data_IF_610635860587
#
_entry.id   IF_610635860587
#
_cell.length_a   1.000
_cell.length_b   1.000
_cell.length_c   1.000
_cell.angle_alpha   90.00
_cell.angle_beta   90.00
_cell.angle_gamma   90.00
#
_symmetry.space_group_name_H-M   'P 1'
#
loop_
_entity.id
_entity.type
_entity.pdbx_description
1 polymer ?
#
# COMPACT_ATOMS: atom_id res chain seq x y z
N UNK A 1 8.05 -17.57 19.40
CA UNK A 1 7.21 -18.11 18.33
C UNK A 1 7.79 -19.30 18.02
N UNK A 2 8.70 -20.04 17.71
CA UNK A 2 9.25 -21.96 17.60
C UNK A 2 8.39 -22.58 18.43
N UNK A 3 8.82 -21.65 19.95
CA UNK A 3 8.55 -22.51 21.13
C UNK A 3 6.63 -22.60 21.09
N UNK A 4 5.99 -21.60 20.70
CA UNK A 4 4.88 -21.63 20.77
C UNK A 4 3.77 -22.47 20.15
N UNK A 5 5.06 -22.91 18.28
CA UNK A 5 4.00 -24.12 17.34
C UNK A 5 4.55 -25.35 18.14
N UNK A 6 5.65 -25.44 19.08
CA UNK A 6 5.44 -26.97 19.78
C UNK A 6 4.63 -26.90 20.72
N UNK A 7 4.38 -26.18 21.40
CA UNK A 7 3.31 -26.15 22.37
C UNK A 7 1.60 -26.44 21.85
N UNK A 8 1.45 -25.53 20.74
CA UNK A 8 0.35 -25.65 20.07
C UNK A 8 0.22 -27.12 19.36
N UNK A 9 1.52 -28.09 19.05
CA UNK A 9 1.49 -29.13 18.56
C UNK A 9 0.69 -30.43 19.42
N UNK A 10 2.25 -29.81 20.04
CA UNK A 10 1.73 -30.75 21.82
C UNK A 10 0.00 -30.90 22.26
N UNK A 11 -0.68 -29.90 21.98
CA UNK A 11 -1.94 -29.43 22.45
C UNK A 11 -2.87 -29.85 21.47
N UNK A 12 -2.30 -30.40 20.41
CA UNK A 12 -3.32 -30.91 19.58
C UNK A 12 -3.85 -30.25 17.85
N UNK A 13 -3.07 -29.27 17.65
CA UNK A 13 -3.32 -28.38 16.70
C UNK A 13 -2.45 -29.46 15.45
N UNK A 14 -3.62 -29.75 14.46
CA UNK A 14 -3.07 -30.69 13.43
C UNK A 14 -1.96 -30.45 12.22
N UNK A 15 -2.41 -28.56 12.05
CA UNK A 15 -1.76 -28.21 11.23
C UNK A 15 -0.87 -26.66 11.90
N UNK A 16 -0.13 -26.57 11.47
CA UNK A 16 0.68 -25.34 11.80
C UNK A 16 1.30 -24.65 10.12
N UNK A 17 1.16 -23.04 10.47
CA UNK A 17 2.05 -22.33 9.15
C UNK A 17 3.40 -22.15 9.53
N UNK A 18 4.32 -22.21 8.71
CA UNK A 18 5.85 -22.00 8.69
C UNK A 18 6.12 -21.05 7.95
N UNK A 19 7.01 -20.75 8.50
CA UNK A 19 8.28 -20.32 7.18
C UNK A 19 9.54 -20.33 6.84
N UNK A 20 9.73 -21.32 5.08
CA UNK A 20 11.63 -21.67 5.04
C UNK A 20 12.82 -20.64 5.93
N UNK A 21 13.71 -21.71 6.51
CA UNK A 21 14.55 -20.93 7.35
C UNK A 21 15.07 -19.03 7.00
N UNK A 22 15.23 -19.06 5.72
CA UNK A 22 15.85 -17.95 5.48
C UNK A 22 14.57 -16.90 4.83
N UNK A 23 13.63 -17.09 5.17
CA UNK A 23 12.22 -16.57 5.32
C UNK A 23 11.55 -16.12 6.37
N UNK A 24 12.27 -16.82 7.46
CA UNK A 24 11.10 -17.18 8.76
C UNK A 24 11.77 -15.75 9.81
N UNK A 25 10.88 -15.91 10.89
CA UNK A 25 11.42 -14.97 11.84
C UNK A 25 10.50 -13.60 12.21
N UNK A 26 10.96 -12.90 12.89
CA UNK A 26 10.69 -11.22 13.41
C UNK A 26 8.94 -11.27 12.56
N UNK A 27 8.41 -10.65 11.96
CA UNK A 27 7.18 -10.47 11.65
C UNK A 27 6.77 -11.63 10.73
N UNK A 28 7.78 -12.66 9.92
CA UNK A 28 6.91 -13.51 9.56
C UNK A 28 6.62 -14.97 9.87
N UNK A 29 6.22 -15.68 9.75
CA UNK A 29 6.30 -17.54 10.39
C UNK A 29 7.54 -18.00 10.99
N UNK A 30 7.68 -18.61 12.48
CA UNK A 30 8.64 -19.16 12.93
C UNK A 30 9.30 -20.12 11.55
N UNK A 31 10.06 -20.88 12.04
CA UNK A 31 11.13 -21.20 11.06
C UNK A 31 10.81 -22.64 10.89
N UNK A 32 10.49 -22.89 9.58
CA UNK A 32 10.11 -24.27 9.49
C UNK A 32 11.23 -25.45 9.76
N UNK A 33 12.96 -24.88 8.80
CA UNK A 33 13.76 -26.17 9.33
C UNK A 33 13.52 -26.74 10.86
N UNK A 34 13.47 -25.20 11.62
CA UNK A 34 14.29 -25.61 13.31
C UNK A 34 12.78 -26.77 13.91
N UNK A 35 11.19 -26.32 13.05
CA UNK A 35 10.77 -26.82 13.83
C UNK A 35 10.59 -28.76 13.52
N UNK A 36 10.74 -28.95 11.92
CA UNK A 36 10.82 -29.70 11.30
C UNK A 36 11.81 -31.28 11.97
N UNK A 37 13.20 -29.95 12.15
CA UNK A 37 14.65 -30.94 13.15
C UNK A 37 13.60 -31.26 14.53
N UNK A 38 13.24 -30.50 15.33
CA UNK A 38 12.59 -30.46 16.65
C UNK A 38 12.01 -32.02 17.09
N UNK A 39 11.31 -31.53 16.00
CA UNK A 39 10.11 -33.29 15.82
C UNK A 39 10.26 -34.02 15.17
N UNK A 40 12.07 -34.37 14.93
CA UNK A 40 12.69 -35.50 14.28
C UNK A 40 12.27 -36.83 15.77
N UNK A 41 11.70 -37.68 15.17
CA UNK A 41 11.55 -38.95 15.68
C UNK A 41 10.61 -38.94 16.71
N UNK A 42 9.58 -37.27 17.38
CA UNK A 42 8.37 -37.65 18.23
C UNK A 42 7.62 -38.11 16.87
N UNK A 43 6.07 -38.59 18.21
CA UNK A 43 5.16 -39.44 17.42
C UNK A 43 4.64 -38.32 16.17
N UNK A 44 4.87 -36.89 16.34
CA UNK A 44 4.29 -35.67 15.72
C UNK A 44 5.41 -35.45 14.59
N UNK A 45 6.63 -35.91 14.32
CA UNK A 45 7.06 -35.91 13.19
C UNK A 45 6.67 -35.88 11.87
N UNK A 46 6.93 -34.67 10.93
CA UNK A 46 6.34 -34.38 9.89
C UNK A 46 6.95 -35.23 8.52
N UNK A 47 7.80 -36.04 8.72
CA UNK A 47 8.54 -36.94 7.58
C UNK A 47 9.08 -36.11 6.87
N UNK A 48 9.34 -34.54 7.03
CA UNK A 48 9.56 -33.46 5.74
C UNK A 48 11.43 -33.83 5.45
N UNK A 49 11.54 -33.68 4.49
CA UNK A 49 12.93 -33.83 4.04
C UNK A 49 13.67 -32.83 4.08
N UNK A 50 14.43 -32.95 5.83
CA UNK A 50 15.32 -31.41 6.25
C UNK A 50 16.26 -30.84 5.04
N UNK A 51 16.70 -31.77 4.49
CA UNK A 51 18.13 -31.98 3.07
C UNK A 51 17.23 -30.83 1.67
N UNK A 52 16.54 -31.06 1.95
CA UNK A 52 15.47 -30.65 0.90
C UNK A 52 15.50 -29.13 0.97
N UNK A 53 14.89 -28.78 2.32
CA UNK A 53 14.27 -27.70 2.64
C UNK A 53 15.38 -26.71 2.74
N UNK A 54 16.70 -27.49 3.40
CA UNK A 54 17.84 -26.57 3.37
C UNK A 54 18.54 -26.22 2.13
N UNK A 55 18.33 -26.80 1.05
CA UNK A 55 18.36 -26.59 -0.21
C UNK A 55 17.53 -25.29 -0.57
N UNK A 56 16.21 -25.26 -0.80
CA UNK A 56 15.49 -24.58 -0.53
C UNK A 56 15.93 -22.87 0.13
N UNK A 57 16.41 -23.21 1.15
CA UNK A 57 16.36 -21.99 2.55
C UNK A 57 17.93 -21.18 1.44
N UNK A 58 18.68 -22.00 1.28
CA UNK A 58 20.18 -21.11 0.59
C UNK A 58 19.38 -20.34 -0.78
N UNK A 59 18.47 -21.51 -1.46
CA UNK A 59 18.43 -20.84 -2.74
C UNK A 59 17.38 -19.18 -2.18
N UNK A 60 16.32 -19.27 -1.66
CA UNK A 60 15.72 -18.12 -1.27
C UNK A 60 16.84 -17.12 -0.14
N UNK A 61 17.79 -17.28 0.99
CA UNK A 61 18.72 -16.69 0.98
C UNK A 61 19.49 -15.97 -0.60
N UNK A 62 19.79 -16.26 -1.35
CA UNK A 62 20.67 -15.24 -2.16
C UNK A 62 19.13 -14.84 -3.09
N UNK A 63 17.93 -15.15 -3.29
CA UNK A 63 17.19 -14.32 -3.61
C UNK A 63 17.01 -12.70 -2.56
N UNK A 64 16.70 -13.36 -1.46
CA UNK A 64 16.86 -12.04 0.12
C UNK A 64 17.67 -10.98 -0.40
N UNK A 65 19.16 -11.26 -0.77
CA UNK A 65 19.78 -10.34 -0.90
C UNK A 65 19.54 -9.03 -2.06
N UNK A 66 18.31 -9.49 -2.89
CA UNK A 66 18.39 -8.42 -3.93
C UNK A 66 17.42 -7.51 -3.69
N UNK A 67 16.51 -7.95 -2.57
CA UNK A 67 15.55 -7.24 -1.87
C UNK A 67 15.61 -6.80 -0.23
N UNK A 68 17.47 -6.77 -0.10
CA UNK A 68 17.58 -6.49 1.31
C UNK A 68 17.51 -4.94 1.48
N UNK A 69 17.50 -3.73 0.31
CA UNK A 69 17.40 -2.22 0.51
C UNK A 69 15.31 -1.88 1.21
N UNK A 70 14.68 -3.08 0.40
CA UNK A 70 13.02 -3.05 0.70
C UNK A 70 13.05 -3.46 1.84
N UNK A 71 13.94 -3.94 2.66
CA UNK A 71 13.18 -4.85 3.70
C UNK A 71 13.28 -3.75 5.18
N UNK A 72 11.94 -3.25 5.48
CA UNK A 72 11.71 -2.11 6.56
C UNK A 72 11.44 -3.21 7.75
N UNK A 73 11.77 -4.51 8.13
CA UNK A 73 11.52 -5.31 9.08
C UNK A 73 12.27 -5.14 10.01
N UNK A 74 12.06 -5.29 11.33
CA UNK A 74 12.42 -4.69 12.89
C UNK A 74 13.94 -5.84 12.59
N UNK A 75 15.08 -5.86 13.10
CA UNK A 75 16.13 -6.33 13.03
C UNK A 75 16.00 -7.63 14.19
N UNK A 76 15.33 -7.43 15.31
CA UNK A 76 15.47 -8.54 16.03
C UNK A 76 14.22 -8.78 16.50
N UNK A 77 13.59 -9.93 17.19
CA UNK A 77 12.24 -10.35 17.73
C UNK A 77 11.99 -9.22 19.17
N UNK A 78 10.48 -8.99 19.50
CA UNK A 78 10.41 -8.89 20.76
C UNK A 78 9.00 -9.68 21.23
N UNK A 79 8.79 -9.15 22.04
CA UNK A 79 7.59 -9.57 22.54
C UNK A 79 6.63 -9.13 22.70
N UNK A 80 6.71 -7.54 22.29
CA UNK A 80 5.44 -6.57 21.75
C UNK A 80 4.53 -6.91 21.43
N UNK A 81 4.28 -7.95 20.20
CA UNK A 81 3.15 -8.96 19.61
C UNK A 81 1.92 -9.51 20.54
N UNK A 82 2.59 -9.25 22.00
CA UNK A 82 1.57 -9.71 22.89
C UNK A 82 0.45 -8.28 23.62
N UNK A 83 1.48 -7.63 23.32
CA UNK A 83 0.47 -6.20 23.58
C UNK A 83 -0.43 -5.48 22.70
N UNK A 84 0.44 -5.47 21.54
CA UNK A 84 -0.59 -4.74 20.24
C UNK A 84 -1.17 -5.95 19.69
N UNK A 85 -1.00 -6.90 19.67
CA UNK A 85 -1.29 -8.23 18.94
C UNK A 85 -1.81 -7.97 17.34
N UNK A 86 -0.55 -6.97 16.81
CA UNK A 86 -0.82 -6.53 15.61
C UNK A 86 -0.22 -7.74 14.48
N UNK A 87 -0.62 -8.28 13.50
CA UNK A 87 -0.46 -9.39 12.46
C UNK A 87 0.82 -8.16 12.13
N UNK A 88 1.88 -9.67 11.73
CA UNK A 88 3.21 -9.54 11.36
C UNK A 88 3.01 -8.61 9.90
N UNK A 89 2.50 -9.06 8.86
CA UNK A 89 2.55 -8.04 8.32
C UNK A 89 1.95 -6.69 7.84
N UNK A 90 1.14 -6.77 9.12
CA UNK A 90 0.34 -4.89 9.00
C UNK A 90 1.72 -4.58 9.95
N UNK A 91 2.31 -4.75 10.84
CA UNK A 91 3.32 -4.24 11.07
C UNK A 91 4.28 -3.81 10.77
N UNK A 92 5.02 -4.30 9.60
CA UNK A 92 5.91 -4.40 8.26
C UNK A 92 5.23 -2.72 7.23
N UNK A 93 4.18 -3.40 6.94
CA UNK A 93 3.35 -2.43 6.55
C UNK A 93 3.20 -0.95 7.31
N UNK A 94 2.26 -1.18 8.44
CA UNK A 94 2.15 0.22 9.05
C UNK A 94 3.58 0.56 9.20
N UNK A 95 4.68 0.26 9.81
CA UNK A 95 6.16 0.97 9.68
C UNK A 95 6.69 1.82 8.53
N UNK A 96 6.35 1.24 7.73
CA UNK A 96 6.61 2.00 6.38
C UNK A 96 6.06 2.91 6.49
N UNK A 97 4.56 2.78 6.40
CA UNK A 97 3.37 4.01 6.22
C UNK A 97 3.84 4.80 7.01
N UNK A 98 4.39 4.80 8.71
CA UNK A 98 4.50 5.72 9.49
C UNK A 98 5.79 6.54 9.13
N UNK A 99 6.84 5.64 9.15
CA UNK A 99 7.90 6.21 8.07
C UNK A 99 7.99 7.48 6.32
N UNK A 100 6.98 6.95 5.73
CA UNK A 100 6.24 7.75 4.56
C UNK A 100 5.99 9.19 5.24
N UNK A 101 5.08 8.82 6.37
CA UNK A 101 4.41 9.98 6.93
C UNK A 101 5.24 11.11 7.78
N UNK A 102 6.61 10.36 7.94
CA UNK A 102 7.53 11.68 8.91
C UNK A 102 7.19 10.53 10.17
N UNK A 103 6.53 10.23 10.67
CA UNK A 103 6.05 9.34 11.95
C UNK A 103 6.93 8.20 12.59
N UNK A 104 8.15 8.26 11.39
CA UNK A 104 8.99 6.69 11.67
C UNK A 104 9.73 6.86 13.14
N UNK A 105 10.04 7.70 13.74
CA UNK A 105 11.08 8.56 14.87
C UNK A 105 9.59 8.31 16.23
N UNK A 106 8.61 8.54 15.54
CA UNK A 106 7.25 8.10 16.95
C UNK A 106 6.69 6.63 16.74
N UNK A 107 7.40 5.75 16.38
CA UNK A 107 7.10 4.43 15.82
C UNK A 107 5.71 4.18 17.78
N UNK A 108 6.69 4.19 18.80
CA UNK A 108 6.20 3.83 19.92
C UNK A 108 4.86 4.21 20.16
N UNK A 109 4.84 5.34 19.67
CA UNK A 109 3.37 6.15 19.60
C UNK A 109 2.20 5.73 18.92
N UNK A 110 2.63 5.18 17.67
CA UNK A 110 1.73 4.58 16.63
C UNK A 110 1.30 3.54 17.09
N UNK A 111 2.01 2.36 17.73
CA UNK A 111 1.54 1.42 17.91
C UNK A 111 0.91 1.36 18.89
N UNK A 112 1.08 2.07 20.43
CA UNK A 112 0.43 2.65 21.82
C UNK A 112 -1.69 3.06 20.63
N UNK A 113 -1.43 3.81 20.00
CA UNK A 113 -2.31 4.44 18.83
C UNK A 113 -3.06 2.84 18.70
N UNK A 114 -2.45 2.48 17.65
CA UNK A 114 -3.17 1.10 17.23
C UNK A 114 -3.80 -0.21 18.26
N UNK A 115 -3.23 -0.16 19.40
CA UNK A 115 -3.58 -0.81 20.43
C UNK A 115 -4.90 -0.32 21.27
N UNK A 116 -5.13 1.32 21.38
CA UNK A 116 -5.81 2.10 22.11
C UNK A 116 -7.35 1.85 20.92
N UNK A 117 -7.03 2.92 19.76
CA UNK A 117 -8.09 2.17 18.85
C UNK A 117 -8.23 0.70 18.82
N UNK A 118 -8.20 -0.25 18.97
CA UNK A 118 -8.40 -1.55 18.65
C UNK A 118 -9.69 -1.64 19.76
N UNK A 119 -9.39 -1.44 21.06
CA UNK A 119 -9.96 -1.40 22.55
C UNK A 119 -10.76 -0.39 21.80
N UNK A 120 -11.40 0.95 21.47
CA UNK A 120 -12.30 1.94 21.17
C UNK A 120 -13.13 0.83 20.57
N UNK A 121 -12.62 0.52 19.17
CA UNK A 121 -13.38 -0.50 18.56
C UNK A 121 -13.93 -1.77 18.88
N UNK A 122 -13.97 -2.14 20.45
CA UNK A 122 -14.09 -3.05 20.98
C UNK A 122 -13.40 -4.48 20.52
N UNK A 123 -12.11 -4.05 20.72
CA UNK A 123 -11.17 -5.26 21.02
C UNK A 123 -12.01 -6.48 19.70
N UNK A 124 -11.70 -5.83 18.43
CA UNK A 124 -11.71 -6.79 17.23
C UNK A 124 -10.88 -7.66 17.08
N UNK A 125 -10.97 -8.58 16.42
CA UNK A 125 -9.96 -9.94 15.80
C UNK A 125 -9.25 -9.03 14.59
N UNK A 126 -8.01 -9.10 14.61
CA UNK A 126 -7.22 -8.32 13.63
C UNK A 126 -6.47 -9.32 12.98
N UNK A 127 -7.27 -9.22 11.88
CA UNK A 127 -7.16 -10.20 10.42
C UNK A 127 -8.01 -9.30 9.67
N UNK A 128 -6.67 -9.34 8.32
CA UNK A 128 -7.51 -9.05 6.68
C UNK A 128 -8.84 -9.01 6.52
N UNK A 129 -9.57 -7.48 6.80
CA UNK A 129 -8.84 -6.17 6.44
C UNK A 129 -8.63 -5.14 7.70
N UNK A 130 -9.43 -5.99 8.81
CA UNK A 130 -9.81 -5.28 9.87
C UNK A 130 -8.55 -4.78 10.66
N UNK A 131 -7.08 -5.27 10.31
CA UNK A 131 -5.41 -4.52 11.20
C UNK A 131 -5.72 -3.95 10.27
N UNK A 132 -5.59 -3.51 9.07
CA UNK A 132 -4.91 -2.64 8.10
C UNK A 132 -6.49 -1.44 8.60
N UNK A 133 -7.67 -1.47 8.61
CA UNK A 133 -8.68 -0.02 9.15
C UNK A 133 -7.95 -0.19 10.86
N UNK A 134 -7.72 -0.95 11.64
CA UNK A 134 -7.40 -0.34 13.14
C UNK A 134 -5.61 0.53 12.96
N UNK A 135 -5.42 0.22 11.81
CA UNK A 135 -3.95 0.78 11.73
C UNK A 135 -3.84 1.95 10.93
N UNK A 136 -5.22 2.65 9.90
CA UNK A 136 -5.09 3.76 9.34
C UNK A 136 -6.05 4.98 10.08
N UNK A 137 -6.73 4.39 10.72
CA UNK A 137 -7.49 5.00 12.13
C UNK A 137 -5.90 5.53 12.92
N UNK A 138 -5.44 4.50 13.58
CA UNK A 138 -4.51 5.01 14.27
C UNK A 138 -3.69 5.90 13.81
N UNK A 139 -3.17 6.10 12.39
CA UNK A 139 -2.07 6.88 12.48
C UNK A 139 -3.16 8.32 11.52
N UNK A 140 -4.28 8.29 11.37
CA UNK A 140 -4.86 9.16 10.64
C UNK A 140 -5.23 10.15 12.35
N UNK A 141 -5.40 9.70 13.31
CA UNK A 141 -5.82 10.27 14.58
C UNK A 141 -3.84 10.57 15.13
N UNK A 142 -3.34 9.98 15.10
CA UNK A 142 -2.02 10.28 15.30
C UNK A 142 -1.72 11.51 14.59
N UNK A 143 -1.61 12.06 13.14
CA UNK A 143 -1.33 12.76 12.21
C UNK A 143 -2.09 14.10 12.29
N UNK A 144 -3.33 14.08 12.74
CA UNK A 144 -4.50 14.75 13.58
C UNK A 144 -3.64 15.32 14.75
N UNK A 145 -2.77 14.62 15.35
CA UNK A 145 -2.66 15.27 17.35
C UNK A 145 -3.91 15.07 17.62
N UNK A 146 -4.77 13.95 17.62
CA UNK A 146 -6.23 13.35 18.47
C UNK A 146 -5.20 12.36 19.30
N UNK A 147 -5.92 12.68 20.21
CA UNK A 147 -5.99 11.04 21.03
C UNK A 147 -6.52 10.32 21.09
N UNK A 148 -6.56 8.87 20.77
CA UNK A 148 -7.69 7.81 20.54
C UNK A 148 -8.50 8.04 21.57
N UNK A 149 -9.02 7.87 22.93
CA UNK A 149 -9.73 8.78 23.66
C UNK A 149 -10.72 9.86 22.76
N UNK A 150 -10.20 10.50 22.89
CA UNK A 150 -10.78 11.99 22.12
C UNK A 150 -11.48 11.70 20.60
N UNK A 151 -11.47 10.37 20.21
CA UNK A 151 -12.68 10.13 19.08
C UNK A 151 -13.64 10.64 18.88
N UNK A 152 -14.54 10.44 19.71
CA UNK A 152 -15.40 10.55 20.23
C UNK A 152 -16.47 12.23 20.33
N UNK A 153 -15.17 13.02 20.43
CA UNK A 153 -15.04 14.75 20.43
C UNK A 153 -15.02 15.01 19.52
N UNK A 154 -14.46 14.38 18.16
CA UNK A 154 -14.60 15.05 16.93
C UNK A 154 -15.60 15.52 16.09
N UNK A 155 -15.28 16.52 15.63
CA UNK A 155 -16.76 17.24 14.71
C UNK A 155 -17.37 16.43 13.46
N UNK A 156 -18.18 16.47 13.55
CA UNK A 156 -19.59 16.17 12.45
C UNK A 156 -18.96 16.57 11.38
N UNK A 157 -18.54 15.62 10.29
CA UNK A 157 -18.19 15.56 8.93
C UNK A 157 -16.28 15.84 8.94
N UNK A 158 -15.67 15.14 9.97
CA UNK A 158 -14.33 15.08 9.90
C UNK A 158 -14.16 13.65 8.72
N UNK A 159 -13.09 14.23 7.65
CA UNK A 159 -12.87 13.07 6.96
C UNK A 159 -12.08 11.94 7.52
N UNK A 160 -13.04 10.97 7.81
CA UNK A 160 -12.23 9.56 8.39
C UNK A 160 -11.34 9.03 6.83
N UNK A 161 -10.50 8.02 6.64
CA UNK A 161 -10.21 7.28 5.85
C UNK A 161 -10.96 6.16 5.36
N UNK A 162 -11.32 6.32 4.00
CA UNK A 162 -12.40 5.47 3.03
C UNK A 162 -12.65 3.91 4.09
N UNK A 163 -11.39 2.93 4.09
CA UNK A 163 -11.60 1.76 4.79
C UNK A 163 -11.64 1.90 5.88
N UNK A 164 -11.66 3.20 7.09
CA UNK A 164 -12.63 3.15 8.34
C UNK A 164 -13.50 3.17 8.04
N UNK A 165 -14.42 4.09 7.56
CA UNK A 165 -16.02 4.25 7.11
C UNK A 165 -16.54 3.24 6.67
N UNK A 166 -16.42 2.47 5.24
CA UNK A 166 -16.70 1.14 4.94
C UNK A 166 -16.77 0.07 5.97
N UNK A 167 -15.47 -0.40 6.83
CA UNK A 167 -15.72 -0.84 8.20
C UNK A 167 -16.91 -0.74 8.93
N UNK A 168 -16.70 0.26 9.42
CA UNK A 168 -17.81 1.08 9.85
C UNK A 168 -19.20 1.13 9.44
N UNK A 169 -20.00 1.33 8.39
CA UNK A 169 -20.98 1.47 7.04
C UNK A 169 -21.28 -0.09 7.65
N UNK A 170 -20.28 -1.35 7.88
CA UNK A 170 -20.69 -2.84 7.89
C UNK A 170 -20.36 -2.94 6.87
N UNK A 171 -19.67 -2.25 5.32
CA UNK A 171 -19.15 -3.01 3.83
C UNK A 171 -18.58 -3.86 4.46
N UNK A 172 -17.78 -3.99 4.98
CA UNK A 172 -16.90 -5.06 5.15
C UNK A 172 -17.26 -6.53 6.40
N UNK A 173 -18.61 -6.28 6.76
CA UNK A 173 -18.99 -7.16 7.98
C UNK A 173 -19.49 -6.15 8.97
N UNK A 174 -19.68 -7.01 9.81
CA UNK A 174 -19.90 -6.55 11.40
C UNK A 174 -19.34 -7.64 12.20
N UNK A 175 -18.60 -7.21 13.09
CA UNK A 175 -18.38 -7.53 14.93
C UNK A 175 -19.39 -8.50 15.34
N UNK A 176 -19.39 -9.58 16.08
CA UNK A 176 -20.24 -10.12 17.15
C UNK A 176 -20.74 -8.68 17.87
N UNK A 177 -21.93 -8.45 18.44
CA UNK A 177 -22.53 -7.51 18.92
C UNK A 177 -22.59 -6.14 18.67
N UNK A 178 -21.85 -6.04 16.89
CA UNK A 178 -22.06 -4.72 15.88
C UNK A 178 -20.98 -3.67 16.73
N UNK A 179 -20.62 -2.39 15.76
CA UNK A 179 -19.82 -1.59 16.65
C UNK A 179 -20.07 -0.49 17.89
N UNK A 180 -18.94 -0.26 18.32
CA UNK A 180 -19.30 1.12 19.62
C UNK A 180 -20.22 2.09 19.08
N UNK A 181 -21.57 2.44 19.70
CA UNK A 181 -22.71 2.94 18.57
C UNK A 181 -22.14 4.72 18.18
N UNK A 182 -21.06 5.00 19.50
CA UNK A 182 -20.72 6.62 19.72
C UNK A 182 -19.53 7.06 18.25
N UNK A 183 -18.62 5.83 18.18
CA UNK A 183 -17.50 5.46 17.53
C UNK A 183 -18.22 5.67 16.06
N UNK A 184 -19.26 4.72 16.00
CA UNK A 184 -19.97 4.40 14.46
C UNK A 184 -20.56 5.74 14.25
N UNK A 185 -21.18 6.55 15.65
CA UNK A 185 -22.11 8.07 14.58
C UNK A 185 -21.42 9.04 14.41
N UNK A 186 -19.75 9.44 15.08
CA UNK A 186 -18.89 10.08 15.05
C UNK A 186 -17.83 9.83 13.22
N UNK A 187 -18.00 8.33 13.06
CA UNK A 187 -17.00 8.17 11.90
C UNK A 187 -18.06 8.20 10.50
N UNK A 188 -19.77 7.64 10.78
CA UNK A 188 -20.27 7.85 9.88
C UNK A 188 -21.21 8.83 9.11
N UNK A 189 -21.46 9.68 10.44
CA UNK A 189 -21.97 11.09 10.52
C UNK A 189 -23.54 10.95 9.95
N UNK A 190 -24.00 11.43 9.12
CA UNK A 190 -25.25 11.33 8.28
C UNK A 190 -25.40 9.50 7.68
N UNK A 191 -23.92 8.95 7.11
CA UNK A 191 -24.50 7.88 6.53
C UNK A 191 -24.89 6.67 7.06
N UNK A 192 -26.01 5.86 6.14
CA UNK A 192 -26.19 5.05 6.55
C UNK A 192 -25.58 3.71 6.52
N UNK A 193 -25.60 3.00 8.15
CA UNK A 193 -24.97 1.50 8.25
C UNK A 193 -25.53 0.71 7.41
N UNK A 194 -24.87 -0.41 6.58
CA UNK A 194 -25.58 -1.52 5.98
C UNK A 194 -26.07 -2.42 7.51
N UNK A 195 -27.38 -2.86 6.55
CA UNK A 195 -28.06 -4.23 7.74
C UNK A 195 -27.81 -5.45 6.43
N UNK A 196 -27.27 -5.83 7.14
CA UNK A 196 -27.23 -7.46 6.91
C UNK A 196 -25.95 -7.92 6.36
N UNK A 197 -25.86 -8.98 5.06
CA UNK A 197 -24.58 -9.35 4.13
C UNK A 197 -24.62 -8.06 3.46
N UNK A 198 -23.26 -7.18 3.03
CA UNK A 198 -23.12 -6.50 2.00
C UNK A 198 -22.85 -6.80 0.54
N UNK A 199 -22.40 -8.16 0.62
CA UNK A 199 -22.28 -8.80 -0.86
C UNK A 199 -24.03 -9.35 -1.59
N UNK A 200 -24.79 -9.30 -0.39
CA UNK A 200 -26.08 -9.74 -1.15
C UNK A 200 -26.73 -8.21 -1.90
N UNK A 201 -26.12 -7.16 -1.77
CA UNK A 201 -26.59 -6.45 -2.66
C UNK A 201 -25.86 -5.98 -3.48
N UNK A 202 -24.33 -6.21 -3.34
CA UNK A 202 -23.39 -5.94 -4.74
C UNK A 202 -24.00 -6.31 -5.88
N UNK A 203 -24.13 -5.25 -6.99
CA UNK A 203 -24.21 -5.19 -8.01
C UNK A 203 -23.67 -6.40 -8.96
N UNK A 204 -24.65 -6.86 -9.57
CA UNK A 204 -24.06 -8.14 -10.30
C UNK A 204 -22.87 -7.43 -12.10
N UNK A 205 -21.71 -7.85 -11.77
CA UNK A 205 -20.65 -7.51 -12.13
C UNK A 205 -21.41 -7.97 -14.00
N UNK A 206 -21.47 -7.31 -14.75
CA UNK A 206 -21.72 -7.74 -16.28
C UNK A 206 -19.95 -7.95 -17.07
N UNK A 207 -20.24 -8.89 -17.03
CA UNK A 207 -18.23 -9.80 -17.53
C UNK A 207 -18.67 -9.27 -19.37
N UNK A 208 -19.24 -9.41 -19.83
CA UNK A 208 -19.31 -8.81 -21.25
C UNK A 208 -18.77 -7.24 -21.66
N UNK A 209 -19.77 -6.44 -20.95
CA UNK A 209 -19.33 -5.17 -20.66
C UNK A 209 -17.41 -4.81 -20.02
N UNK A 210 -17.19 -5.72 -18.81
CA UNK A 210 -16.44 -5.52 -18.36
C UNK A 210 -15.19 -5.93 -18.80
N UNK A 211 -15.45 -7.00 -19.98
CA UNK A 211 -14.11 -6.89 -21.19
C UNK A 211 -13.87 -6.22 -22.30
N UNK A 212 -14.93 -5.80 -22.86
CA UNK A 212 -14.78 -4.03 -23.38
C UNK A 212 -14.14 -3.29 -22.84
N UNK A 213 -14.64 -3.15 -21.63
CA UNK A 213 -13.85 -2.18 -20.91
C UNK A 213 -12.25 -2.19 -20.71
N UNK A 214 -11.56 -3.72 -20.41
CA UNK A 214 -10.27 -4.13 -19.95
C UNK A 214 -9.85 -4.30 -21.66
N UNK A 215 -10.48 -4.80 -22.67
CA UNK A 215 -9.95 -4.49 -24.06
C UNK A 215 -9.74 -2.83 -24.22
N UNK A 216 -10.56 -2.10 -24.10
CA UNK A 216 -10.07 -0.87 -24.28
C UNK A 216 -8.65 0.36 -23.46
N UNK A 217 -8.77 -0.64 -22.32
CA UNK A 217 -7.57 -0.30 -21.55
C UNK A 217 -6.33 -0.84 -21.55
N UNK A 218 -6.18 -2.55 -22.05
CA UNK A 218 -5.15 -2.45 -22.46
C UNK A 218 -4.79 -2.54 -24.38
N UNK A 219 -5.65 -1.78 -25.19
CA UNK A 219 -5.94 -1.86 -26.37
C UNK A 219 -5.74 -3.14 -27.04
N UNK A 220 -5.51 -4.38 -27.06
CA UNK A 220 -5.94 -5.15 -27.17
C UNK A 220 -7.27 -6.00 -28.06
N UNK A 221 -6.88 -6.55 -28.77
CA UNK A 221 -8.86 -6.66 -29.87
C UNK A 221 -9.26 -7.44 -29.24
N UNK A 222 -8.63 -8.35 -27.73
CA UNK A 222 -9.67 -9.49 -27.23
C UNK A 222 -8.99 -9.41 -25.91
N UNK A 223 -10.36 -9.14 -25.01
CA UNK A 223 -9.51 -9.44 -22.67
C UNK A 223 -9.57 -10.72 -23.39
N UNK A 224 -8.30 -11.38 -22.50
CA UNK A 224 -7.93 -12.74 -22.20
C UNK A 224 -8.88 -13.09 -20.36
N UNK A 225 -8.77 -14.38 -20.58
CA UNK A 225 -9.41 -14.75 -18.81
C UNK A 225 -8.98 -13.98 -17.52
N UNK A 226 -7.58 -14.00 -17.95
CA UNK A 226 -6.80 -13.39 -17.07
C UNK A 226 -6.80 -12.43 -16.23
N UNK A 227 -6.71 -11.49 -17.72
CA UNK A 227 -7.01 -10.02 -17.67
C UNK A 227 -8.01 -9.17 -17.35
N UNK A 228 -9.48 -10.31 -17.47
CA UNK A 228 -10.59 -9.87 -17.12
C UNK A 228 -10.72 -9.86 -15.67
N UNK A 229 -10.01 -11.13 -14.36
CA UNK A 229 -10.06 -11.56 -13.26
C UNK A 229 -8.67 -10.18 -12.67
N UNK A 230 -8.18 -10.36 -12.99
CA UNK A 230 -6.85 -9.59 -12.96
C UNK A 230 -7.67 -7.85 -12.58
N UNK A 231 -8.20 -7.81 -13.60
CA UNK A 231 -8.93 -6.26 -13.47
C UNK A 231 -10.34 -6.32 -12.44
N UNK A 232 -11.08 -7.38 -11.99
CA UNK A 232 -12.02 -7.51 -11.21
C UNK A 232 -11.24 -7.67 -10.08
N UNK A 233 -10.67 -7.82 -9.88
CA UNK A 233 -9.78 -8.41 -8.69
C UNK A 233 -8.78 -7.02 -7.80
N UNK A 234 -8.64 -6.33 -9.20
CA UNK A 234 -7.26 -5.19 -8.69
C UNK A 234 -7.67 -4.34 -9.68
N UNK A 235 -8.64 -3.59 -9.89
CA UNK A 235 -8.40 -2.13 -11.28
C UNK A 235 -7.41 -1.70 -11.17
N UNK A 236 -7.21 -0.87 -10.17
CA UNK A 236 -6.39 0.16 -10.15
C UNK A 236 -4.70 -0.45 -10.24
N UNK A 237 -4.22 -1.61 -9.59
CA UNK A 237 -3.63 -2.21 -10.01
C UNK A 237 -2.97 -2.49 -11.14
N UNK A 238 -3.82 -3.62 -11.82
CA UNK A 238 -3.84 -3.58 -13.52
C UNK A 238 -4.04 -2.41 -14.36
N UNK A 239 -4.60 -1.29 -13.80
CA UNK A 239 -4.48 0.14 -14.69
C UNK A 239 -2.86 0.39 -14.81
N UNK A 240 -2.36 0.78 -13.84
CA UNK A 240 -1.22 0.58 -13.61
C UNK A 240 0.11 0.13 -14.29
N UNK A 241 -0.37 -1.12 -13.63
CA UNK A 241 0.70 -2.40 -14.58
C UNK A 241 0.51 -1.75 -15.84
N UNK A 242 -1.10 -2.10 -16.42
CA UNK A 242 -0.82 -1.75 -18.41
C UNK A 242 -0.09 -0.23 -18.55
N UNK A 243 -0.36 0.62 -17.75
CA UNK A 243 0.15 1.81 -18.13
C UNK A 243 1.88 1.54 -17.93
N UNK A 244 2.42 1.05 -16.98
CA UNK A 244 3.44 1.02 -16.74
C UNK A 244 4.73 -0.34 -18.02
N UNK A 245 3.62 -1.06 -18.58
CA UNK A 245 4.43 -1.78 -19.66
C UNK A 245 3.90 -1.25 -20.81
N UNK A 246 2.89 0.16 -21.21
CA UNK A 246 2.94 0.97 -21.97
C UNK A 246 4.68 2.05 -22.30
N UNK A 247 4.97 1.90 -21.01
CA UNK A 247 5.89 3.37 -21.33
C UNK A 247 7.14 2.61 -21.16
N UNK A 248 7.50 1.43 -20.57
CA UNK A 248 8.51 0.65 -20.70
C UNK A 248 9.02 -0.57 -21.07
N UNK A 249 7.77 -0.82 -21.68
CA UNK A 249 7.50 -2.86 -22.75
C UNK A 249 7.53 -3.73 -21.67
N UNK A 250 8.08 -4.95 -22.01
CA UNK A 250 8.19 -5.90 -21.05
C UNK A 250 9.10 -5.83 -20.46
N UNK A 251 8.85 -5.68 -19.14
CA UNK A 251 10.46 -5.58 -18.13
C UNK A 251 10.68 -6.76 -17.80
N UNK A 252 9.92 -8.27 -17.88
CA UNK A 252 9.85 -8.86 -16.93
C UNK A 252 11.17 -10.34 -17.56
N UNK A 253 11.78 -9.46 -18.88
CA UNK A 253 12.64 -10.04 -19.44
C UNK A 253 14.43 -10.08 -18.79
N UNK A 254 13.85 -8.67 -17.84
CA UNK A 254 15.20 -8.49 -17.19
C UNK A 254 15.78 -9.67 -15.86
N UNK A 255 17.32 -9.73 -16.02
CA UNK A 255 16.97 -9.79 -14.20
C UNK A 255 16.95 -9.42 -13.43
N UNK A 256 16.00 -9.86 -12.45
CA UNK A 256 15.94 -9.19 -11.40
C UNK A 256 16.74 -8.10 -10.56
N UNK A 257 17.97 -7.90 -10.52
CA UNK A 257 19.24 -7.14 -10.03
C UNK A 257 19.20 -5.97 -11.07
N UNK A 258 19.10 -6.02 -12.34
CA UNK A 258 18.85 -4.88 -13.08
C UNK A 258 17.80 -4.15 -13.57
N UNK A 259 16.34 -5.35 -13.19
CA UNK A 259 15.04 -4.30 -12.99
C UNK A 259 15.12 -3.20 -11.52
N UNK A 260 15.58 -3.73 -10.80
CA UNK A 260 15.69 -3.11 -9.37
C UNK A 260 16.72 -1.80 -9.44
N UNK A 261 18.07 -2.38 -9.60
CA UNK A 261 19.10 -1.10 -9.63
C UNK A 261 20.03 -1.03 -10.92
N UNK A 262 19.42 -1.25 -12.29
CA UNK A 262 20.09 -0.69 -12.96
C UNK A 262 21.03 -1.27 -13.61
N UNK A 263 22.07 -0.71 -14.24
CA UNK A 263 23.08 -0.83 -14.57
C UNK A 263 24.06 -0.23 -14.33
N UNK A 264 25.69 -0.08 -13.96
CA UNK A 264 26.85 0.29 -13.88
C UNK A 264 27.20 0.75 -15.26
N UNK A 265 28.20 2.11 -14.94
CA UNK A 265 29.02 2.11 -16.48
C UNK A 265 30.13 1.00 -16.35
N UNK A 266 30.18 0.43 -17.66
CA UNK A 266 31.00 -0.95 -17.54
C UNK A 266 30.39 -2.35 -18.11
N UNK A 267 28.94 -2.22 -16.76
CA UNK A 267 28.55 -3.46 -17.20
C UNK A 267 27.05 -4.13 -18.25
N UNK A 268 27.38 -5.30 -18.34
CA UNK A 268 26.42 -5.47 -19.64
C UNK A 268 25.90 -7.11 -19.16
N UNK A 269 24.58 -6.65 -20.14
CA UNK A 269 23.58 -7.80 -19.43
C UNK A 269 23.16 -8.52 -21.03
N UNK A 270 22.72 -9.90 -21.07
CA UNK A 270 22.29 -10.13 -22.16
C UNK A 270 21.12 -10.74 -21.75
N UNK A 271 19.84 -10.55 -22.36
CA UNK A 271 18.49 -10.04 -22.02
C UNK A 271 17.83 -10.89 -23.44
N UNK A 272 17.09 -12.11 -23.37
CA UNK A 272 16.55 -12.38 -24.15
C UNK A 272 14.78 -12.19 -24.31
N UNK A 273 14.89 -11.16 -25.73
CA UNK A 273 13.67 -10.35 -25.91
C UNK A 273 12.30 -11.16 -26.76
N UNK A 274 12.96 -12.14 -27.42
CA UNK A 274 11.77 -13.04 -27.97
C UNK A 274 12.64 -14.23 -28.49
N UNK A 275 11.94 -15.29 -28.60
CA UNK A 275 12.68 -16.74 -28.78
C UNK A 275 13.87 -16.44 -29.93
N UNK A 276 14.65 -17.02 -29.49
CA UNK A 276 16.48 -16.87 -30.18
C UNK A 276 16.50 -15.43 -30.56
N UNK A 277 15.92 -14.45 -29.70
CA UNK A 277 16.26 -13.17 -30.30
C UNK A 277 17.03 -12.50 -28.87
N UNK A 278 18.50 -12.56 -28.72
CA UNK A 278 19.23 -11.92 -27.84
C UNK A 278 19.52 -10.55 -28.02
N UNK A 279 19.26 -9.72 -26.58
CA UNK A 279 19.99 -8.44 -26.91
C UNK A 279 20.95 -8.31 -25.92
N UNK A 280 22.16 -7.80 -26.39
CA UNK A 280 23.36 -7.61 -25.43
C UNK A 280 23.41 -6.26 -25.47
N UNK A 281 23.01 -5.76 -23.61
CA UNK A 281 23.17 -4.22 -23.55
C UNK A 281 24.29 -4.03 -22.84
N UNK A 282 25.11 -3.14 -22.71
CA UNK A 282 25.96 -2.33 -22.00
C UNK A 282 25.62 -0.98 -21.55
N UNK A 283 26.16 -0.89 -20.38
CA UNK A 283 26.40 0.81 -20.05
C UNK A 283 27.40 1.48 -20.17
N UNK A 284 27.45 2.19 -21.30
CA UNK A 284 29.01 2.71 -20.96
C UNK A 284 29.10 4.07 -20.40
N UNK A 285 28.09 5.17 -20.30
CA UNK A 285 28.37 6.39 -19.34
C UNK A 285 26.72 7.05 -19.32
N UNK A 286 27.07 7.40 -18.21
CA UNK A 286 25.91 8.54 -17.46
C UNK A 286 26.61 9.71 -17.10
N UNK A 287 25.68 10.86 -17.68
CA UNK A 287 26.10 11.98 -17.88
C UNK A 287 25.76 12.85 -16.71
N UNK A 288 26.27 14.08 -15.97
CA UNK A 288 25.66 15.02 -15.11
C UNK A 288 24.29 15.39 -15.40
N UNK A 289 23.90 15.73 -13.96
CA UNK A 289 22.51 16.23 -14.53
C UNK A 289 22.80 17.55 -15.42
N UNK A 290 21.70 18.03 -16.42
CA UNK A 290 21.83 19.27 -16.93
C UNK A 290 20.99 20.52 -15.72
N UNK A 291 21.28 21.54 -16.39
CA UNK A 291 20.00 22.71 -15.68
C UNK A 291 18.24 22.17 -15.46
N UNK A 292 17.59 21.33 -16.24
CA UNK A 292 16.82 20.76 -16.02
C UNK A 292 16.59 19.88 -15.48
N UNK A 293 17.11 18.98 -14.81
CA UNK A 293 17.64 17.51 -14.16
C UNK A 293 17.74 16.88 -14.99
N UNK A 294 17.72 17.01 -16.25
CA UNK A 294 17.97 15.51 -17.16
C UNK A 294 19.49 14.99 -17.38
N UNK A 295 19.85 13.51 -17.36
CA UNK A 295 20.72 13.03 -17.71
C UNK A 295 21.03 12.45 -18.82
N UNK A 296 21.89 12.26 -20.01
CA UNK A 296 22.07 11.58 -20.98
C UNK A 296 22.96 9.97 -20.91
N UNK A 297 22.17 8.94 -20.85
CA UNK A 297 22.94 7.64 -21.05
C UNK A 297 23.20 6.73 -22.20
N UNK A 298 24.17 7.16 -22.39
CA UNK A 298 25.04 6.15 -23.63
C UNK A 298 25.42 4.67 -23.25
N UNK A 299 24.29 4.07 -23.93
CA UNK A 299 24.25 2.50 -24.26
C UNK A 299 24.69 1.99 -25.29
N UNK A 300 25.71 0.79 -25.76
CA UNK A 300 25.98 0.20 -26.88
C UNK A 300 24.90 -1.24 -26.24
N UNK A 301 24.29 -1.21 -28.02
CA UNK A 301 23.10 -2.61 -27.63
C UNK A 301 23.34 -3.79 -29.28
N UNK A 302 23.95 -4.69 -28.88
CA UNK A 302 24.62 -5.50 -29.56
C UNK A 302 25.91 -4.39 -30.94
N UNK A 303 26.88 -3.98 -29.85
CA UNK A 303 27.40 -3.62 -30.49
C UNK A 303 27.24 -2.36 -31.51
N UNK A 304 26.16 -1.37 -31.15
CA UNK A 304 25.81 -0.28 -31.63
C UNK A 304 25.51 0.83 -30.47
N UNK A 305 26.42 1.95 -30.66
CA UNK A 305 25.68 3.01 -29.69
C UNK A 305 24.56 3.68 -29.79
N UNK A 306 23.67 3.61 -28.86
CA UNK A 306 22.41 3.82 -28.50
C UNK A 306 22.61 5.54 -26.85
N UNK A 307 21.92 6.49 -27.21
CA UNK A 307 21.47 7.74 -26.04
C UNK A 307 19.99 7.70 -25.87
N UNK A 308 20.26 7.84 -24.78
CA UNK A 308 18.59 8.32 -24.57
C UNK A 308 18.88 9.45 -23.40
N UNK A 309 18.05 10.33 -22.89
CA UNK A 309 17.70 11.15 -22.15
C UNK A 309 16.56 10.30 -21.52
N UNK A 310 16.97 10.79 -20.05
CA UNK A 310 16.26 10.25 -19.04
C UNK A 310 15.90 11.50 -17.73
N UNK A 311 14.78 12.15 -17.31
CA UNK A 311 14.73 12.90 -16.10
C UNK A 311 15.33 12.36 -14.52
N UNK A 312 16.27 12.75 -13.86
CA UNK A 312 16.88 12.93 -12.63
C UNK A 312 15.94 12.72 -11.71
N UNK A 313 15.18 12.34 -10.97
CA UNK A 313 13.95 13.06 -10.02
C UNK A 313 14.67 13.30 -8.69
N UNK A 314 16.18 12.33 -8.43
CA UNK A 314 16.86 13.16 -7.26
C UNK A 314 17.64 14.07 -7.62
N UNK A 315 17.50 14.86 -9.02
CA UNK A 315 18.80 15.94 -8.91
C UNK A 315 17.40 16.85 -9.05
N UNK A 316 16.34 17.50 -9.14
CA UNK A 316 15.06 18.43 -8.65
C UNK A 316 14.51 18.12 -7.53
N UNK A 317 15.99 18.66 -6.54
CA UNK A 317 15.45 19.55 -5.17
C UNK A 317 14.42 20.88 -5.24
N UNK A 318 13.74 20.99 -6.11
CA UNK A 318 12.69 22.56 -5.61
C UNK A 318 11.30 22.18 -5.39
N UNK A 319 11.09 21.65 -3.89
CA UNK A 319 10.34 21.80 -3.52
C UNK A 319 9.86 23.03 -3.60
N UNK A 320 8.43 23.06 -4.47
CA UNK A 320 7.69 24.70 -4.51
C UNK A 320 6.70 24.61 -3.23
N UNK A 321 7.06 25.46 -2.54
CA UNK A 321 6.51 25.32 -1.45
C UNK A 321 4.59 26.18 -1.83
N UNK A 322 3.67 25.08 -1.74
CA UNK A 322 2.45 25.28 -1.84
C UNK A 322 1.80 26.38 -1.09
N UNK A 323 0.39 26.76 -1.68
CA UNK A 323 0.01 27.53 -0.71
C UNK A 323 -1.10 26.70 0.47
N UNK A 324 -1.31 27.17 1.52
CA UNK A 324 -1.89 26.64 2.61
C UNK A 324 -2.94 27.14 2.85
N UNK A 325 -4.03 26.22 2.84
CA UNK A 325 -5.40 26.53 2.98
C UNK A 325 -5.24 27.18 4.74
N UNK A 326 -6.11 28.67 4.77
CA UNK A 326 -6.58 28.20 5.76
C UNK A 326 -7.59 27.76 6.88
N UNK A 327 -7.50 27.15 7.96
CA UNK A 327 -8.61 26.19 8.75
C UNK A 327 -9.12 27.72 8.84
N UNK A 328 -9.63 28.96 8.88
CA UNK A 328 -10.91 29.57 9.78
C UNK A 328 -11.55 29.29 8.03
N UNK A 329 -11.16 29.93 6.70
CA UNK A 329 -12.13 29.82 5.99
C UNK A 329 -12.89 28.53 5.37
N UNK A 330 -13.60 28.60 5.26
CA UNK A 330 -14.18 27.09 5.01
C UNK A 330 -14.47 26.73 3.56
N UNK A 331 -14.16 27.79 2.49
CA UNK A 331 -14.25 27.68 0.92
C UNK A 331 -12.57 27.37 0.70
N UNK A 332 -11.47 27.15 1.64
CA UNK A 332 -10.38 27.07 1.34
C UNK A 332 -10.16 25.47 2.23
N UNK A 333 -10.31 24.39 0.94
CA UNK A 333 -9.96 23.63 1.16
C UNK A 333 -8.65 22.92 1.24
N UNK A 334 -8.21 22.43 2.47
CA UNK A 334 -6.86 21.47 2.57
C UNK A 334 -7.05 20.38 2.88
N UNK A 335 -5.31 20.00 1.68
CA UNK A 335 -5.09 18.41 2.34
C UNK A 335 -4.82 18.01 4.06
N UNK A 336 -5.68 17.00 4.60
CA UNK A 336 -5.71 16.66 6.25
C UNK A 336 -4.48 16.20 6.12
N UNK A 337 -3.98 15.20 5.30
CA UNK A 337 -2.81 14.43 5.33
C UNK A 337 -1.88 14.73 4.87
N UNK A 338 -0.37 14.34 4.72
CA UNK A 338 0.80 14.39 3.26
C UNK A 338 -0.04 13.33 2.85
N UNK A 339 -0.11 13.71 1.14
CA UNK A 339 -0.82 12.76 0.44
C UNK A 339 -0.05 12.55 -0.94
N UNK A 340 -0.71 11.89 -1.68
CA UNK A 340 -0.71 12.20 -3.03
C UNK A 340 -2.48 12.16 -3.95
N UNK A 341 -2.07 13.24 -4.95
CA UNK A 341 -3.54 13.39 -5.36
C UNK A 341 -4.07 12.61 -6.26
N UNK A 342 -4.53 11.58 -5.85
CA UNK A 342 -4.49 10.14 -6.67
C UNK A 342 -6.23 10.25 -7.65
N UNK A 343 -7.27 11.52 -7.21
CA UNK A 343 -8.04 11.67 -8.16
C UNK A 343 -8.76 13.12 -7.16
N UNK A 344 -9.38 13.95 -9.21
CA UNK A 344 -9.97 15.14 -8.44
C UNK A 344 -11.63 15.05 -9.23
N UNK A 345 -12.90 14.85 -9.25
CA UNK A 345 -13.83 14.72 -9.42
C UNK A 345 -14.75 15.89 -9.19
N UNK A 346 -13.71 17.00 -9.34
CA UNK A 346 -14.51 18.40 -9.89
C UNK A 346 -13.80 19.02 -10.55
N UNK A 347 -14.29 19.90 -11.33
CA UNK A 347 -13.56 20.77 -12.25
C UNK A 347 -14.03 22.85 -11.60
N UNK A 348 -13.11 23.59 -12.10
CA UNK A 348 -13.44 24.64 -12.00
C UNK A 348 -15.03 25.34 -12.27
N UNK A 349 -15.58 25.50 -11.89
CA UNK A 349 -16.68 26.49 -12.56
C UNK A 349 -17.77 25.41 -11.39
N UNK A 350 -17.72 24.11 -11.16
CA UNK A 350 -18.57 23.00 -10.80
C UNK A 350 -19.25 23.56 -9.23
N UNK A 351 -20.19 23.42 -9.69
CA UNK A 351 -21.38 23.96 -8.30
C UNK A 351 -21.38 22.47 -7.11
N UNK A 352 -21.06 22.69 -6.26
CA UNK A 352 -21.13 21.52 -5.24
C UNK A 352 -21.52 22.10 -3.94
N UNK A 353 -22.14 20.95 -3.39
CA UNK A 353 -23.17 21.48 -1.80
C UNK A 353 -21.90 20.77 -1.15
N UNK A 354 -22.13 20.97 0.37
CA UNK A 354 -21.70 20.54 1.54
C UNK A 354 -21.99 18.91 1.04
N UNK A 355 -20.50 18.15 2.02
CA UNK A 355 -20.49 16.84 1.36
C UNK A 355 -20.15 16.20 0.18
N UNK A 356 -20.10 16.75 -0.99
CA UNK A 356 -19.43 16.87 -1.94
C UNK A 356 -18.45 16.30 -1.49
N UNK A 357 -17.29 15.08 -2.82
CA UNK A 357 -16.01 14.35 -3.10
C UNK A 357 -15.50 15.93 -3.53
N UNK A 358 -14.28 16.19 -3.44
CA UNK A 358 -14.08 17.41 -3.98
C UNK A 358 -12.00 16.84 -4.30
N UNK A 359 -11.83 15.91 -3.80
CA UNK A 359 -10.77 15.46 -3.93
C UNK A 359 -10.44 14.05 -3.26
N UNK A 360 -9.64 13.37 -3.73
CA UNK A 360 -9.09 11.65 -3.01
C UNK A 360 -7.53 11.73 -3.28
N UNK A 361 -7.11 11.55 -1.61
CA UNK A 361 -6.21 11.29 -1.29
C UNK A 361 -5.36 10.05 -1.57
N UNK A 362 -4.35 9.84 -1.92
CA UNK A 362 -3.47 8.52 -1.47
C UNK A 362 -2.17 8.63 -0.64
N UNK A 363 -2.23 7.61 0.42
CA UNK A 363 -1.10 7.86 1.62
C UNK A 363 -0.63 6.29 1.57
N UNK A 364 0.24 5.96 0.35
CA UNK A 364 0.20 4.06 0.84
C UNK A 364 -0.37 3.46 1.13
N UNK A 365 -1.45 3.36 -0.12
CA UNK A 365 -2.71 2.26 -0.38
C UNK A 365 -3.59 2.76 0.72
N UNK A 366 -3.58 3.74 1.58
CA UNK A 366 -4.73 4.44 2.34
C UNK A 366 -5.13 5.87 1.76
N UNK A 367 -6.24 5.63 1.28
CA UNK A 367 -7.09 6.28 0.25
C UNK A 367 -8.10 7.70 2.02
N UNK A 368 -7.96 8.70 1.43
CA UNK A 368 -8.68 9.71 2.09
C UNK A 368 -9.74 10.64 1.06
N UNK A 369 -11.04 10.68 1.30
CA UNK A 369 -11.96 11.53 0.46
C UNK A 369 -11.84 12.91 1.00
N UNK A 370 -11.35 13.59 0.29
CA UNK A 370 -11.81 15.39 1.05
C UNK A 370 -13.29 15.77 0.45
N UNK A 371 -14.07 16.37 1.65
CA UNK A 371 -15.19 16.75 0.87
C UNK A 371 -15.51 18.17 1.46
N UNK A 372 -16.49 18.81 0.30
CA UNK A 372 -16.72 20.37 0.69
C UNK A 372 -17.62 20.69 2.18
N UNK A 373 -17.37 21.67 2.30
CA UNK A 373 -17.35 21.95 4.03
C UNK A 373 -18.71 22.84 4.18
N UNK A 374 -19.31 23.26 2.58
CA UNK A 374 -20.32 24.44 2.62
C UNK A 374 -20.63 24.04 1.12
N UNK A 375 -21.37 24.75 0.81
CA UNK A 375 -22.31 24.90 -0.56
C UNK A 375 -20.93 26.12 -1.60
N UNK A 376 -20.93 25.96 -2.75
CA UNK A 376 -20.08 26.92 -3.28
C UNK A 376 -20.12 26.24 -4.42
N UNK A 377 -19.14 27.19 -5.49
CA UNK A 377 -18.88 27.02 -6.68
C UNK A 377 -17.37 26.84 -7.04
N UNK A 378 -16.37 26.27 -7.45
CA UNK A 378 -15.25 25.41 -7.74
C UNK A 378 -14.56 26.82 -7.95
N UNK A 379 -13.90 27.47 -7.30
CA UNK A 379 -13.49 28.87 -8.06
C UNK A 379 -11.60 28.48 -8.59
N UNK A 380 -10.62 27.79 -7.61
CA UNK A 380 -9.61 26.87 -8.50
C UNK A 380 -8.92 25.75 -7.46
N UNK A 381 -8.73 25.29 -8.50
CA UNK A 381 -7.92 23.94 -8.22
C UNK A 381 -6.23 23.90 -8.37
N UNK A 382 -5.64 24.22 -7.43
CA UNK A 382 -4.37 24.18 -7.49
C UNK A 382 -3.48 23.35 -7.42
N UNK A 383 -3.67 22.17 -7.60
CA UNK A 383 -2.80 21.02 -7.54
C UNK A 383 -3.51 19.72 -8.95
N UNK A 384 -2.85 18.99 -9.01
CA UNK A 384 -3.23 18.21 -10.33
C UNK A 384 -3.15 16.84 -9.93
N UNK A 385 -3.81 15.63 -10.48
CA UNK A 385 -3.92 14.03 -10.20
C UNK A 385 -2.16 14.16 -10.24
N UNK A 386 -2.07 12.96 -9.47
CA UNK A 386 -0.51 12.43 -9.11
C UNK A 386 0.69 13.43 -8.58
N UNK A 387 0.35 14.55 -8.32
CA UNK A 387 0.94 15.29 -7.28
C UNK A 387 0.73 14.75 -5.78
N UNK A 388 2.37 15.12 -5.43
CA UNK A 388 2.12 15.22 -3.81
C UNK A 388 2.31 16.54 -2.64
N UNK A 389 0.98 16.55 -2.32
CA UNK A 389 0.52 17.47 -0.84
C UNK A 389 0.86 17.24 0.37
N UNK A 390 1.36 18.07 1.28
CA UNK A 390 1.64 18.30 2.66
C UNK A 390 0.17 18.35 3.06
N UNK A 391 0.36 18.35 4.72
CA UNK A 391 -1.08 18.66 5.32
C UNK A 391 -0.78 19.97 5.56
N UNK A 392 -2.71 20.21 5.13
CA UNK A 392 -3.03 21.58 4.85
C UNK A 392 -2.52 22.27 3.69
N UNK A 393 -1.82 21.74 2.28
CA UNK A 393 -1.84 22.13 0.76
C UNK A 393 -3.52 22.26 0.43
N UNK A 394 -3.77 24.03 0.04
CA UNK A 394 -4.77 24.22 -0.73
C UNK A 394 -4.69 23.10 -1.77
N UNK A 395 -6.08 22.32 -1.82
CA UNK A 395 -6.52 21.47 -2.57
C UNK A 395 -7.56 21.84 -3.58
N UNK A 396 -8.58 22.58 -3.09
CA UNK A 396 -9.68 23.16 -3.69
C UNK A 396 -10.17 25.03 -3.08
N UNK A 397 -10.39 25.73 -3.96
CA UNK A 397 -11.23 26.96 -3.39
C UNK A 397 -12.16 27.07 -4.28
N UNK A 398 -13.37 27.36 -2.84
CA UNK A 398 -14.82 27.98 -3.31
C UNK A 398 -15.05 29.20 -3.17
N UNK A 399 -16.04 29.65 -4.05
CA UNK A 399 -16.45 31.06 -3.78
C UNK A 399 -17.83 31.01 -4.06
#
# INVERSE_FOLDING_TARGET
ASASIIKAAEAGADVVDLSISSMSGLTAQPNLNSIVNALKGDPRDTQLDLAFLDELSIYWEAVRQFYEPFDTSPKFGSAEVYKHEMPGGQYTNLREQASALGLGSRWPEVVRYYEEVNQILGDIVKVTPSSKVVGDLAMFLLTKGVEPADLVNLEPGTSFPESVVDMLSGGLGQPKGGWPKDVQKVILGDRKAFRGRPGARAEKVDLDETRKEVAHITRHAHCTEDELFEYLMYPQVFKDFVKFNREYGEASVLPTPNFFYGLKPGEEISVEIDEGKTLIVKLIYVSEPNEEGERTLTFELNGRARETVILDHSATTETKRREKADSANKMQIGAPIPAMVSSLPVTVGHQVEKGDKLAILEAMKMQTTVYAQCDGIVDRIPVHVGEAVEAKDLLVELR
#
